data_IF_136441139495
#
_entry.id   IF_136441139495
#
_cell.length_a   1.000
_cell.length_b   1.000
_cell.length_c   1.000
_cell.angle_alpha   90.00
_cell.angle_beta   90.00
_cell.angle_gamma   90.00
#
_symmetry.space_group_name_H-M   'P 1'
#
loop_
_entity.id
_entity.type
_entity.pdbx_description
1 polymer ?
#
# COMPACT_ATOMS: atom_id res chain seq x y z
N UNK A 1 -16.84 -28.47 18.32
CA UNK A 1 -15.55 -28.24 17.35
C UNK A 1 -14.58 -27.40 18.12
N UNK A 2 -13.31 -27.94 18.15
CA UNK A 2 -12.25 -27.33 18.62
C UNK A 2 -11.84 -26.47 17.76
N UNK A 3 -10.94 -24.97 18.39
CA UNK A 3 -10.93 -23.93 17.14
C UNK A 3 -9.54 -23.92 17.38
N UNK A 4 -8.74 -23.96 16.09
CA UNK A 4 -7.53 -24.45 15.97
C UNK A 4 -6.88 -23.61 16.56
N UNK A 5 -5.45 -24.07 16.75
CA UNK A 5 -4.92 -22.95 17.43
C UNK A 5 -4.12 -21.79 16.58
N UNK A 6 -4.32 -20.64 16.52
CA UNK A 6 -3.96 -19.87 15.69
C UNK A 6 -2.50 -19.88 15.55
N UNK A 7 -1.39 -19.67 14.75
CA UNK A 7 0.04 -20.09 14.75
C UNK A 7 0.16 -18.80 15.79
N UNK A 8 1.75 -18.95 16.35
CA UNK A 8 1.74 -17.63 17.00
C UNK A 8 2.44 -16.50 16.02
N UNK A 9 2.07 -15.44 16.44
CA UNK A 9 2.60 -14.55 15.36
C UNK A 9 4.52 -14.12 15.57
N UNK A 10 4.95 -14.59 14.52
CA UNK A 10 6.59 -14.90 14.88
C UNK A 10 6.63 -13.31 14.05
N UNK A 11 7.79 -12.70 15.31
CA UNK A 11 8.11 -11.53 14.78
C UNK A 11 9.59 -11.43 13.84
N UNK A 12 9.94 -10.86 13.27
CA UNK A 12 11.51 -10.79 12.58
C UNK A 12 12.33 -9.94 13.60
N UNK A 13 13.50 -10.36 13.58
CA UNK A 13 14.57 -9.66 14.04
C UNK A 13 14.71 -8.42 13.36
N UNK A 14 15.28 -6.75 13.98
CA UNK A 14 15.80 -6.02 13.40
C UNK A 14 16.70 -6.13 12.09
N UNK A 15 17.51 -7.28 12.40
CA UNK A 15 18.67 -7.50 11.21
C UNK A 15 17.89 -8.08 10.48
N UNK A 16 16.69 -8.97 10.43
CA UNK A 16 16.32 -9.20 9.11
C UNK A 16 15.12 -8.00 8.24
N UNK A 17 14.38 -7.73 9.17
CA UNK A 17 13.84 -6.48 8.83
C UNK A 17 14.90 -5.08 7.78
N UNK A 18 15.99 -5.33 8.66
CA UNK A 18 16.96 -3.78 7.79
C UNK A 18 17.30 -4.68 6.40
N UNK A 19 17.88 -5.77 6.29
CA UNK A 19 17.78 -6.67 5.02
C UNK A 19 16.62 -6.68 3.95
N UNK A 20 15.63 -6.79 4.47
CA UNK A 20 14.22 -7.09 3.84
C UNK A 20 13.96 -5.99 3.25
N UNK A 21 14.19 -4.81 3.89
CA UNK A 21 13.91 -2.96 3.67
C UNK A 21 14.81 -2.72 1.97
N UNK A 22 16.37 -2.50 2.79
CA UNK A 22 17.46 -2.72 1.67
C UNK A 22 17.14 -3.29 0.80
N UNK A 23 16.91 -4.53 0.34
CA UNK A 23 16.26 -5.29 -1.03
C UNK A 23 15.37 -4.73 -1.48
N UNK A 24 13.98 -4.45 -0.46
CA UNK A 24 12.89 -3.56 -1.49
C UNK A 24 13.76 -2.46 -2.03
N UNK A 25 14.21 -1.48 -1.34
CA UNK A 25 14.60 -0.08 -1.96
C UNK A 25 14.94 -0.59 -3.47
N UNK A 26 15.88 -1.67 -3.37
CA UNK A 26 16.50 -1.83 -5.09
C UNK A 26 15.48 -2.59 -5.69
N UNK A 27 14.69 -3.47 -5.37
CA UNK A 27 13.56 -3.89 -6.28
C UNK A 27 12.33 -4.03 -5.77
N UNK A 28 11.31 -3.55 -6.05
CA UNK A 28 9.93 -4.18 -5.46
C UNK A 28 8.97 -5.30 -5.62
N UNK A 29 9.40 -6.27 -6.70
CA UNK A 29 9.06 -7.34 -6.83
C UNK A 29 10.42 -8.26 -7.46
N UNK A 30 10.62 -9.40 -6.32
CA UNK A 30 11.78 -10.26 -6.62
C UNK A 30 11.36 -11.18 -7.70
N UNK A 31 12.26 -11.76 -7.92
CA UNK A 31 12.11 -13.23 -9.09
C UNK A 31 11.69 -14.38 -8.08
N UNK A 32 11.91 -15.75 -8.32
CA UNK A 32 11.59 -16.75 -7.37
C UNK A 32 13.30 -17.14 -6.97
N UNK A 33 13.63 -16.81 -8.03
CA UNK A 33 15.47 -17.12 -7.21
C UNK A 33 15.73 -16.57 -6.44
N UNK A 34 15.86 -14.61 -6.61
CA UNK A 34 15.94 -13.69 -5.81
C UNK A 34 15.37 -13.79 -4.43
N UNK A 35 14.06 -14.41 -4.18
CA UNK A 35 13.70 -14.37 -3.24
C UNK A 35 14.13 -15.71 -2.51
N UNK A 36 14.43 -16.82 -3.14
CA UNK A 36 14.99 -17.90 -2.29
C UNK A 36 16.12 -17.64 -1.64
N UNK A 37 17.43 -17.06 -2.52
CA UNK A 37 18.45 -16.85 -1.81
C UNK A 37 18.43 -15.54 -0.91
N UNK A 38 17.06 -14.93 -0.96
CA UNK A 38 17.13 -13.78 0.62
C UNK A 38 16.74 -14.84 1.67
N UNK A 39 15.61 -15.70 1.09
CA UNK A 39 14.96 -16.52 2.09
C UNK A 39 16.22 -17.44 2.89
N UNK A 40 17.00 -17.98 2.35
CA UNK A 40 18.19 -18.54 2.98
C UNK A 40 18.93 -17.83 3.65
N UNK A 41 19.67 -16.57 3.25
CA UNK A 41 20.54 -15.39 3.88
C UNK A 41 19.97 -14.87 5.05
N UNK A 42 18.44 -15.14 5.54
CA UNK A 42 17.58 -14.25 6.64
C UNK A 42 17.23 -15.69 7.54
N UNK A 43 17.67 -16.72 7.12
CA UNK A 43 17.31 -17.67 7.64
C UNK A 43 15.29 -17.87 7.63
N UNK A 44 14.66 -17.73 6.85
CA UNK A 44 13.51 -17.05 6.79
C UNK A 44 12.85 -18.65 5.60
N UNK A 45 11.78 -18.73 5.78
CA UNK A 45 11.02 -19.18 4.54
C UNK A 45 10.40 -18.49 3.30
N UNK A 46 10.58 -19.07 2.14
CA UNK A 46 10.35 -18.08 0.77
C UNK A 46 8.49 -17.41 1.02
N UNK A 47 7.74 -17.93 1.77
CA UNK A 47 6.73 -17.45 1.83
C UNK A 47 6.18 -16.66 2.84
N UNK A 48 7.31 -16.89 4.02
CA UNK A 48 7.91 -15.28 4.81
C UNK A 48 8.23 -14.20 4.18
N UNK A 49 9.23 -14.37 2.93
CA UNK A 49 9.52 -13.04 2.37
C UNK A 49 8.20 -13.07 1.43
N UNK A 50 7.94 -13.84 0.57
CA UNK A 50 6.70 -13.41 -0.11
C UNK A 50 5.74 -12.69 0.62
N UNK A 51 5.25 -13.25 2.28
CA UNK A 51 4.08 -12.09 2.34
C UNK A 51 4.32 -10.80 2.94
N UNK A 52 6.02 -10.98 3.37
CA UNK A 52 6.61 -9.33 3.56
C UNK A 52 6.38 -8.10 2.14
N UNK A 53 6.45 -9.09 1.18
CA UNK A 53 6.90 -8.23 0.05
C UNK A 53 5.44 -7.56 -0.24
N UNK A 54 4.81 -8.70 -0.15
CA UNK A 54 3.27 -8.53 -0.51
C UNK A 54 2.63 -6.85 0.44
N UNK A 55 3.14 -7.49 1.84
CA UNK A 55 2.95 -6.47 2.93
C UNK A 55 3.47 -4.74 2.81
N UNK A 56 4.59 -5.42 2.30
CA UNK A 56 5.43 -3.94 2.53
C UNK A 56 5.21 -3.02 0.76
N UNK A 57 4.70 -3.86 -0.10
CA UNK A 57 4.01 -3.48 -1.20
C UNK A 57 2.96 -2.42 -1.12
N UNK A 58 1.76 -3.15 -0.20
CA UNK A 58 0.80 -2.74 0.24
C UNK A 58 0.67 -1.31 0.88
N UNK A 59 1.63 -1.02 1.93
CA UNK A 59 2.43 -0.26 2.58
C UNK A 59 2.71 1.32 1.61
N UNK A 60 3.43 0.86 1.08
CA UNK A 60 4.36 1.71 0.06
C UNK A 60 3.37 2.18 -0.81
N UNK A 61 2.11 1.30 -1.62
CA UNK A 61 1.20 1.92 -2.23
C UNK A 61 0.61 2.92 -1.72
N UNK A 62 -0.04 2.49 0.06
CA UNK A 62 -0.77 3.47 0.64
C UNK A 62 0.04 4.48 0.93
N UNK A 63 1.51 4.28 1.04
CA UNK A 63 2.08 6.15 1.46
C UNK A 63 2.46 6.66 0.06
N UNK A 64 2.55 6.20 -0.92
CA UNK A 64 2.70 6.64 -2.47
C UNK A 64 1.03 7.62 -2.63
N UNK A 65 -0.34 6.91 -2.26
CA UNK A 65 -1.84 7.09 -2.79
C UNK A 65 -1.83 7.93 -1.45
N UNK A 66 -1.45 8.59 -0.18
CA UNK A 66 -1.63 9.04 0.66
C UNK A 66 -0.93 10.56 0.25
N UNK A 67 0.43 10.48 -0.64
CA UNK A 67 1.59 11.48 -0.93
C UNK A 67 0.59 12.29 -2.09
N UNK A 68 -0.44 11.44 -2.75
CA UNK A 68 -1.43 12.26 -3.34
C UNK A 68 -2.82 12.57 -3.13
N UNK A 69 -3.29 12.19 -2.26
CA UNK A 69 -4.81 12.30 -1.55
C UNK A 69 -4.06 13.66 -0.32
N UNK A 70 -2.77 13.96 -0.17
CA UNK A 70 -2.51 15.29 0.86
C UNK A 70 -1.99 16.04 -0.30
N UNK A 71 -1.36 16.00 -1.45
CA UNK A 71 -1.57 16.98 -2.62
C UNK A 71 -3.24 17.17 -2.76
N UNK A 72 -4.07 16.25 -3.02
CA UNK A 72 -5.64 16.40 -2.94
C UNK A 72 -6.69 17.42 -1.71
N UNK A 73 -6.32 16.79 -0.51
CA UNK A 73 -6.16 17.20 0.51
C UNK A 73 -5.94 19.09 1.19
N UNK A 74 -4.81 19.29 0.33
CA UNK A 74 -4.21 20.69 -0.04
C UNK A 74 -5.28 21.14 -0.70
N UNK A 75 -6.10 20.92 -1.42
CA UNK A 75 -6.89 22.01 -2.35
C UNK A 75 -6.50 21.90 -3.55
N UNK A 76 -5.60 21.11 -4.03
CA UNK A 76 -4.83 21.00 -5.62
C UNK A 76 -5.44 19.64 -6.72
N UNK A 77 -7.15 19.46 -6.02
CA UNK A 77 -7.87 18.73 -6.73
C UNK A 77 -7.73 19.08 -8.73
N UNK A 78 -7.84 20.00 -8.73
CA UNK A 78 -7.57 20.98 -10.17
C UNK A 78 -5.89 20.18 -11.04
N UNK A 79 -5.31 19.74 -9.87
CA UNK A 79 -4.16 19.19 -10.08
C UNK A 79 -4.35 17.71 -10.81
N UNK A 80 -4.54 17.03 -10.17
CA UNK A 80 -4.97 15.97 -10.18
C UNK A 80 -5.54 15.17 -11.22
N UNK A 81 -6.65 16.07 -11.74
CA UNK A 81 -7.61 15.84 -12.98
C UNK A 81 -6.44 16.05 -14.16
N UNK A 82 -5.95 16.89 -13.96
CA UNK A 82 -4.84 17.14 -15.14
C UNK A 82 -3.88 16.11 -15.32
N UNK A 83 -3.51 15.54 -13.93
CA UNK A 83 -2.88 14.24 -13.79
C UNK A 83 -3.40 13.25 -14.54
N UNK A 84 -4.48 12.88 -14.41
CA UNK A 84 -5.43 11.45 -13.99
C UNK A 84 -6.59 12.04 -14.65
N UNK A 85 -6.93 12.34 -16.28
CA UNK A 85 -8.45 12.78 -16.38
C UNK A 85 -9.80 11.76 -16.99
N UNK A 86 -8.70 10.60 -16.02
CA UNK A 86 -10.29 9.23 -16.56
C UNK A 86 -10.49 8.17 -15.09
N UNK A 87 -9.62 8.70 -13.69
CA UNK A 87 -9.30 8.19 -12.74
C UNK A 87 -10.98 7.95 -12.14
N UNK A 88 -12.05 6.83 -12.20
CA UNK A 88 -13.23 6.84 -11.38
C UNK A 88 -13.39 7.28 -9.81
N UNK A 89 -12.13 7.48 -9.54
CA UNK A 89 -12.31 7.83 -8.06
C UNK A 89 -12.61 9.38 -7.74
N UNK A 90 -12.00 10.34 -9.15
CA UNK A 90 -11.91 11.64 -9.04
C UNK A 90 -12.76 12.05 -10.13
N UNK A 91 -14.20 12.02 -10.24
CA UNK A 91 -14.99 12.77 -11.44
C UNK A 91 -14.79 13.99 -11.45
N UNK A 92 -15.26 14.46 -12.54
CA UNK A 92 -15.09 15.96 -13.08
C UNK A 92 -15.68 16.93 -12.46
N UNK A 93 -16.87 16.66 -11.73
CA UNK A 93 -17.93 16.94 -11.09
C UNK A 93 -16.94 18.01 -9.30
N UNK A 94 -16.08 17.28 -9.01
CA UNK A 94 -15.44 17.34 -7.65
C UNK A 94 -14.31 18.56 -7.96
N UNK A 95 -14.55 19.08 -9.01
CA UNK A 95 -13.04 20.31 -9.06
C UNK A 95 -13.98 21.32 -8.81
N UNK A 96 -15.27 21.26 -9.51
CA UNK A 96 -16.15 22.47 -9.48
C UNK A 96 -16.81 22.94 -7.93
N UNK A 97 -16.75 21.81 -6.86
CA UNK A 97 -17.14 21.70 -5.70
C UNK A 97 -16.01 22.33 -4.95
N UNK A 98 -16.55 23.20 -3.28
CA UNK A 98 -15.91 23.41 -2.25
C UNK A 98 -14.98 22.37 -1.87
N UNK A 99 -13.45 22.71 -1.33
CA UNK A 99 -12.84 21.34 -1.17
C UNK A 99 -13.47 20.68 -0.08
N UNK A 100 -14.16 21.03 0.79
CA UNK A 100 -14.91 20.64 1.56
C UNK A 100 -16.40 19.75 1.20
N UNK A 101 -16.71 19.75 0.53
CA UNK A 101 -17.83 19.42 -0.21
C UNK A 101 -17.15 18.11 -0.98
N UNK A 102 -15.87 18.29 -1.58
CA UNK A 102 -15.32 17.12 -2.55
C UNK A 102 -14.58 16.20 -1.42
N UNK A 103 -14.14 16.29 -0.66
CA UNK A 103 -13.57 15.28 0.29
C UNK A 103 -15.45 14.80 1.39
N UNK A 104 -15.99 15.36 1.58
CA UNK A 104 -17.31 14.61 1.89
C UNK A 104 -17.86 13.46 0.60
N UNK A 105 -17.66 13.71 -0.53
CA UNK A 105 -18.18 13.28 -1.40
C UNK A 105 -17.26 11.59 -2.17
N UNK A 106 -16.04 11.91 -1.42
CA UNK A 106 -15.06 10.90 -1.97
C UNK A 106 -15.31 9.90 -0.48
N UNK A 107 -16.01 10.41 0.81
CA UNK A 107 -16.21 9.42 1.88
C UNK A 107 -17.19 8.80 1.68
N UNK A 108 -18.51 9.77 1.26
CA UNK A 108 -19.26 8.86 0.99
C UNK A 108 -19.46 8.01 -0.21
N UNK A 109 -18.25 7.62 -1.36
CA UNK A 109 -18.17 7.02 -2.75
C UNK A 109 -17.26 5.97 -1.69
N UNK A 110 -16.38 5.78 -0.64
CA UNK A 110 -15.14 4.90 -0.15
C UNK A 110 -16.48 4.00 0.93
N UNK A 111 -17.53 4.90 1.10
CA UNK A 111 -18.06 3.89 2.47
C UNK A 111 -19.46 3.44 1.01
N UNK A 112 -19.27 2.48 0.77
CA UNK A 112 -20.14 1.91 -0.14
C UNK A 112 -21.91 1.35 0.87
N UNK A 113 -22.54 1.31 -0.23
CA UNK A 113 -24.01 1.55 0.22
C UNK A 113 -24.25 0.58 1.25
N UNK A 114 -24.85 0.48 2.61
CA UNK A 114 -24.93 -0.24 3.57
C UNK A 114 -25.91 -1.43 3.16
#
# INVERSE_FOLDING_TARGET
RAKKPRKARTAFSDHQLTQLERSFERQKYLSVQDRMELASSLSLSDTQVKTWYQNRRTKWKRQTAVGLEFLAEAGTYGALQRLFPNNPLYPPHLSAMDPAAAAAAMYLYRAGPS
#
